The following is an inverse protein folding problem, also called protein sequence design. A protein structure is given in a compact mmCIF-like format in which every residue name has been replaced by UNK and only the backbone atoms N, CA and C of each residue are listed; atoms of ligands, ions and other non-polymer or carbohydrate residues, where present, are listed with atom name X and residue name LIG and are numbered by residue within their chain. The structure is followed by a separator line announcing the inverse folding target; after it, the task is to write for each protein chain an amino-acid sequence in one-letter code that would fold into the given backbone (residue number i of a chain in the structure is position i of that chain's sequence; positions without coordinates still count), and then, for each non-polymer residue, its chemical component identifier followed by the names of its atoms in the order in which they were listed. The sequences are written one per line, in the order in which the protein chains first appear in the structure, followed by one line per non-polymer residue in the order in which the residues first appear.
data_IF_794119419651
#
_entry.id   IF_794119419651
#
_cell.length_a   1.000
_cell.length_b   1.000
_cell.length_c   1.000
_cell.angle_alpha   90.00
_cell.angle_beta   90.00
_cell.angle_gamma   90.00
#
_symmetry.space_group_name_H-M   'P 1'
#
loop_
_entity.id
_entity.type
_entity.pdbx_description
1 polymer ?
#
# COMPACT_ATOMS: atom_id res chain seq x y z
N UNK A 1 -79.17 -52.69 -4.15
CA UNK A 1 -78.75 -51.22 -3.98
C UNK A 1 -78.26 -50.76 -5.40
N UNK A 2 -78.96 -49.67 -5.89
CA UNK A 2 -78.47 -48.74 -7.10
C UNK A 2 -77.99 -49.47 -8.56
N UNK A 3 -78.68 -48.66 -9.45
CA UNK A 3 -77.85 -49.09 -10.53
C UNK A 3 -76.99 -47.98 -11.31
N UNK A 4 -76.32 -48.58 -13.02
CA UNK A 4 -76.33 -47.32 -14.31
C UNK A 4 -75.68 -47.89 -15.59
N UNK A 5 -76.39 -48.29 -16.61
CA UNK A 5 -76.64 -47.24 -17.78
C UNK A 5 -75.34 -47.21 -18.64
N UNK A 6 -76.25 -47.63 -19.88
CA UNK A 6 -75.12 -47.04 -21.31
C UNK A 6 -74.91 -45.78 -21.21
N UNK A 7 -74.14 -44.92 -22.20
CA UNK A 7 -74.33 -43.96 -22.46
C UNK A 7 -73.19 -43.29 -23.93
N UNK A 8 -73.47 -43.56 -25.15
CA UNK A 8 -72.42 -42.37 -25.82
C UNK A 8 -71.22 -41.45 -25.65
N UNK A 9 -70.31 -41.44 -26.53
CA UNK A 9 -69.48 -40.43 -26.55
C UNK A 9 -70.06 -39.06 -26.78
N UNK A 10 -69.56 -38.06 -26.71
CA UNK A 10 -69.92 -36.45 -26.28
C UNK A 10 -68.78 -35.88 -27.71
N UNK A 11 -69.26 -35.28 -28.31
CA UNK A 11 -68.31 -33.93 -28.70
C UNK A 11 -68.53 -32.79 -28.25
N UNK A 12 -66.70 -32.44 -28.64
CA UNK A 12 -66.77 -30.84 -28.32
C UNK A 12 -65.19 -30.45 -29.21
N UNK A 13 -65.67 -29.87 -30.38
CA UNK A 13 -64.92 -28.23 -30.85
C UNK A 13 -63.66 -27.87 -30.53
N UNK A 14 -63.32 -28.25 -31.60
CA UNK A 14 -61.89 -27.54 -31.89
C UNK A 14 -62.19 -25.90 -31.86
N UNK A 15 -61.12 -25.42 -30.49
CA UNK A 15 -61.42 -23.66 -30.04
C UNK A 15 -60.63 -23.35 -31.50
N UNK A 16 -60.86 -21.83 -31.64
CA UNK A 16 -60.20 -20.81 -32.17
C UNK A 16 -59.38 -20.10 -30.80
N UNK A 17 -58.31 -20.00 -30.89
CA UNK A 17 -57.14 -19.53 -29.92
C UNK A 17 -56.59 -18.26 -31.17
N UNK A 18 -57.02 -17.18 -30.88
CA UNK A 18 -56.93 -15.64 -30.89
C UNK A 18 -55.31 -15.38 -29.95
N UNK A 19 -54.38 -15.09 -30.25
CA UNK A 19 -53.12 -14.97 -29.50
C UNK A 19 -52.83 -13.26 -29.23
N UNK A 20 -53.83 -12.82 -28.12
CA UNK A 20 -53.17 -11.68 -27.81
C UNK A 20 -51.75 -11.34 -27.34
N UNK A 21 -50.75 -10.77 -27.61
CA UNK A 21 -49.48 -10.87 -27.33
C UNK A 21 -49.65 -9.41 -26.40
N UNK A 22 -49.58 -9.43 -25.10
CA UNK A 22 -49.67 -8.35 -24.04
C UNK A 22 -48.25 -7.87 -24.14
N UNK A 23 -47.56 -7.22 -24.06
CA UNK A 23 -46.21 -7.01 -24.16
C UNK A 23 -45.89 -5.57 -22.77
N UNK A 24 -45.45 -6.89 -21.47
CA UNK A 24 -45.18 -6.02 -20.14
C UNK A 24 -43.87 -5.46 -20.76
N UNK A 25 -43.89 -4.64 -20.57
CA UNK A 25 -42.31 -3.76 -20.59
C UNK A 25 -42.51 -3.49 -18.44
N UNK A 26 -41.24 -4.22 -18.55
CA UNK A 26 -40.35 -4.33 -17.23
C UNK A 26 -39.30 -3.29 -17.10
N UNK A 27 -39.46 -2.18 -16.61
CA UNK A 27 -39.10 -0.67 -16.12
C UNK A 27 -37.50 -1.17 -15.32
N UNK A 28 -36.40 -1.42 -15.97
CA UNK A 28 -35.15 -1.13 -15.58
C UNK A 28 -35.19 -0.25 -14.43
N UNK A 29 -35.35 -0.30 -13.16
CA UNK A 29 -34.71 0.68 -12.23
C UNK A 29 -33.10 0.83 -12.34
N UNK A 30 -32.67 1.77 -13.03
CA UNK A 30 -31.33 1.59 -12.78
C UNK A 30 -30.36 2.71 -11.44
N UNK A 31 -30.28 1.86 -10.12
CA UNK A 31 -29.81 2.08 -9.59
C UNK A 31 -28.48 3.01 -9.58
N UNK A 32 -28.34 4.51 -9.65
CA UNK A 32 -27.23 4.58 -9.56
C UNK A 32 -26.78 5.09 -8.14
N UNK A 33 -25.70 3.94 -8.17
CA UNK A 33 -25.12 3.65 -6.40
C UNK A 33 -24.58 4.71 -6.57
N UNK A 34 -24.28 5.60 -4.96
CA UNK A 34 -23.21 6.32 -5.37
C UNK A 34 -22.41 5.66 -4.42
N UNK A 35 -21.86 5.03 -5.18
CA UNK A 35 -20.24 4.75 -4.10
C UNK A 35 -19.90 5.75 -3.86
N UNK A 36 -19.41 6.38 -2.54
CA UNK A 36 -18.68 6.77 -1.72
C UNK A 36 -17.29 6.92 -2.47
N UNK A 37 -16.95 7.39 -2.96
CA UNK A 37 -15.37 7.86 -3.70
C UNK A 37 -14.36 7.45 -2.23
N UNK A 38 -14.22 6.52 -1.94
CA UNK A 38 -12.68 6.10 -1.42
C UNK A 38 -11.67 7.16 -1.62
N UNK A 39 -11.51 7.88 -0.52
CA UNK A 39 -10.49 8.80 -0.79
C UNK A 39 -9.07 8.22 -0.53
N UNK A 40 -8.42 7.39 -1.80
CA UNK A 40 -7.09 7.41 -2.32
C UNK A 40 -5.98 8.04 -1.66
N UNK A 41 -4.94 7.46 -1.22
CA UNK A 41 -3.79 8.33 -0.39
C UNK A 41 -3.06 8.89 -1.21
N UNK A 42 -3.07 10.14 -0.82
CA UNK A 42 -1.73 11.09 -1.45
C UNK A 42 -0.71 11.08 -1.05
N UNK A 43 0.37 11.21 -2.49
CA UNK A 43 1.38 11.16 -1.72
C UNK A 43 2.13 12.35 -1.76
N UNK A 44 2.77 12.08 -0.30
CA UNK A 44 3.35 13.35 0.03
C UNK A 44 5.44 13.59 0.17
N UNK A 45 5.66 12.32 -0.25
CA UNK A 45 6.95 12.19 -0.29
C UNK A 45 7.26 11.19 -0.89
N UNK A 46 8.63 10.72 -1.93
CA UNK A 46 8.50 10.33 -2.82
C UNK A 46 10.23 10.20 -3.42
N UNK A 47 10.83 8.95 -3.16
CA UNK A 47 12.36 9.01 -3.73
C UNK A 47 12.30 7.80 -4.74
N UNK A 48 12.67 7.61 -5.66
CA UNK A 48 12.98 6.88 -6.82
C UNK A 48 14.19 6.53 -6.95
N UNK A 49 15.11 6.85 -6.52
CA UNK A 49 17.04 6.28 -6.25
C UNK A 49 17.50 6.55 -7.30
N UNK A 50 16.79 7.19 -8.42
CA UNK A 50 17.32 7.14 -10.17
C UNK A 50 18.57 7.63 -10.62
N UNK A 51 19.06 8.82 -9.95
CA UNK A 51 20.10 9.58 -9.94
C UNK A 51 20.87 9.94 -8.83
N UNK A 52 20.27 10.31 -7.65
CA UNK A 52 20.68 10.66 -6.27
C UNK A 52 19.51 10.29 -5.08
N UNK A 53 19.89 11.35 -4.09
CA UNK A 53 19.12 10.68 -2.84
C UNK A 53 18.30 11.86 -2.43
N UNK A 54 18.15 12.62 -3.51
CA UNK A 54 17.08 13.87 -3.60
C UNK A 54 15.98 13.33 -3.12
N UNK A 55 14.77 14.35 -2.90
CA UNK A 55 13.34 13.99 -3.05
C UNK A 55 12.61 14.37 -4.49
N UNK A 56 12.06 13.50 -5.31
CA UNK A 56 11.48 13.90 -5.85
C UNK A 56 10.22 14.29 -5.70
N UNK A 57 9.63 14.33 -4.96
CA UNK A 57 8.42 15.00 -3.83
C UNK A 57 8.60 14.97 -2.22
N UNK A 58 8.21 15.84 -2.13
CA UNK A 58 8.26 16.69 -0.32
C UNK A 58 9.53 17.51 -0.35
N UNK A 59 10.18 17.82 -1.46
CA UNK A 59 11.00 18.94 -1.30
C UNK A 59 12.38 19.00 -0.72
N UNK A 60 13.08 19.96 -0.39
CA UNK A 60 14.69 19.46 -0.58
C UNK A 60 15.16 19.18 1.28
N UNK A 61 14.14 19.86 1.63
CA UNK A 61 14.32 19.40 3.25
C UNK A 61 14.19 17.88 3.83
N UNK A 62 13.31 17.09 2.89
CA UNK A 62 13.45 15.47 2.99
C UNK A 62 14.26 14.70 2.12
N UNK A 63 15.71 15.58 1.39
CA UNK A 63 16.43 14.97 0.68
C UNK A 63 17.39 14.28 2.15
N UNK A 64 18.29 13.10 1.28
CA UNK A 64 18.89 12.22 2.28
C UNK A 64 20.25 12.55 2.10
N UNK A 65 21.10 12.68 3.33
CA UNK A 65 22.37 12.43 3.21
C UNK A 65 22.79 11.26 2.94
N UNK A 66 24.22 10.90 2.27
CA UNK A 66 24.71 9.78 1.87
C UNK A 66 25.70 9.71 3.30
N UNK A 67 25.73 8.64 3.90
CA UNK A 67 26.94 8.05 4.74
C UNK A 67 27.98 6.83 4.21
N UNK A 68 28.86 6.92 4.98
CA UNK A 68 30.17 6.21 4.67
C UNK A 68 30.19 6.04 3.04
N UNK A 69 29.99 6.83 2.23
CA UNK A 69 29.82 6.48 0.76
C UNK A 69 28.96 5.92 0.27
N UNK A 70 27.46 5.35 1.14
CA UNK A 70 26.59 5.04 0.18
C UNK A 70 25.87 5.82 -0.99
N UNK A 71 25.50 5.31 -2.19
CA UNK A 71 25.01 5.63 -3.47
C UNK A 71 23.65 5.62 -3.95
N UNK A 72 23.62 6.11 -5.02
CA UNK A 72 21.97 5.71 -5.17
C UNK A 72 22.21 6.61 -6.94
N UNK A 73 21.06 5.96 -7.72
CA UNK A 73 21.43 6.46 -9.17
C UNK A 73 22.13 5.32 -9.83
N UNK A 74 22.99 4.29 -9.43
CA UNK A 74 24.54 3.81 -9.93
C UNK A 74 24.25 1.95 -10.16
N UNK A 75 22.91 1.72 -9.40
CA UNK A 75 22.69 0.43 -9.93
C UNK A 75 21.38 0.31 -10.19
N UNK A 76 20.55 -0.82 -11.17
CA UNK A 76 19.29 -0.68 -11.76
C UNK A 76 18.57 -1.56 -10.46
N UNK A 77 17.60 -0.73 -10.50
CA UNK A 77 16.36 -1.19 -9.84
C UNK A 77 15.05 -1.86 -9.70
N UNK A 78 14.36 -1.72 -9.26
CA UNK A 78 12.89 -2.46 -9.67
C UNK A 78 12.22 -1.49 -10.65
N UNK A 79 12.46 -0.64 -10.52
CA UNK A 79 11.75 0.86 -11.36
C UNK A 79 13.16 1.89 -11.90
N UNK A 80 13.47 1.47 -12.47
CA UNK A 80 14.65 2.37 -13.28
C UNK A 80 16.09 2.18 -12.80
N UNK A 81 17.29 3.27 -11.40
CA UNK A 81 17.91 2.49 -10.86
C UNK A 81 17.58 2.37 -9.13
N UNK A 82 18.45 2.26 -8.46
CA UNK A 82 18.32 1.88 -6.82
C UNK A 82 19.13 2.93 -6.08
N UNK A 83 19.05 2.99 -4.79
CA UNK A 83 20.09 3.39 -3.60
C UNK A 83 20.97 1.92 -3.51
N UNK A 84 22.02 2.03 -3.15
CA UNK A 84 22.88 0.97 -2.68
C UNK A 84 23.73 1.20 -1.48
N UNK A 85 23.53 0.10 -0.60
CA UNK A 85 24.09 0.21 1.02
C UNK A 85 24.86 -1.24 0.77
N UNK A 86 26.10 -1.01 1.07
CA UNK A 86 27.22 -2.10 1.35
C UNK A 86 27.34 -2.23 3.26
N UNK A 87 27.16 -3.31 3.85
CA UNK A 87 26.86 -3.34 5.27
C UNK A 87 28.18 -3.20 5.98
N UNK A 88 29.77 -4.07 5.34
CA UNK A 88 30.90 -4.16 5.58
C UNK A 88 31.44 -2.88 5.84
N UNK A 89 31.04 -1.51 5.26
CA UNK A 89 31.22 -0.05 4.97
C UNK A 89 30.61 1.04 5.96
N UNK A 90 29.82 -0.15 6.67
CA UNK A 90 28.58 0.83 7.37
C UNK A 90 27.51 1.98 6.63
N UNK A 91 27.53 1.42 5.31
CA UNK A 91 26.64 2.50 5.23
C UNK A 91 25.28 2.62 5.20
N UNK A 92 24.96 4.30 5.42
CA UNK A 92 23.27 4.18 5.36
C UNK A 92 23.37 5.81 4.72
N UNK A 93 21.54 6.03 4.44
CA UNK A 93 21.65 7.46 4.06
C UNK A 93 20.51 7.94 4.95
N UNK A 94 20.69 9.24 5.55
CA UNK A 94 19.99 9.96 6.14
C UNK A 94 18.94 11.27 6.07
N UNK A 95 17.82 11.41 7.04
CA UNK A 95 17.53 12.94 6.75
C UNK A 95 16.78 13.11 8.20
N UNK A 96 16.49 14.31 8.65
CA UNK A 96 15.60 14.47 9.43
C UNK A 96 14.13 15.26 9.45
N UNK A 97 13.94 15.30 8.37
CA UNK A 97 12.32 16.06 8.43
C UNK A 97 11.33 15.22 8.77
N UNK A 98 10.61 15.61 9.27
CA UNK A 98 9.02 14.86 9.54
C UNK A 98 8.38 14.48 8.33
N UNK A 99 7.90 13.19 8.35
CA UNK A 99 7.37 12.64 7.06
C UNK A 99 5.69 12.77 7.08
N UNK A 100 5.26 12.17 8.40
CA UNK A 100 3.82 11.84 8.78
C UNK A 100 3.79 12.55 9.85
N UNK A 101 2.78 12.79 10.77
CA UNK A 101 2.08 13.57 12.13
C UNK A 101 1.65 12.54 12.82
N UNK A 102 1.51 12.34 14.28
CA UNK A 102 1.19 11.78 15.42
C UNK A 102 -1.09 11.97 14.93
N UNK A 103 -1.41 10.50 15.00
CA UNK A 103 -2.62 10.38 15.07
C UNK A 103 -3.25 10.77 13.89
N UNK A 104 -2.36 11.26 12.42
CA UNK A 104 -3.03 11.34 11.18
C UNK A 104 -3.21 9.52 10.71
N UNK A 105 -3.76 9.17 9.33
CA UNK A 105 -4.11 8.24 8.67
C UNK A 105 -2.26 8.64 7.44
N UNK A 106 -1.90 7.28 7.78
CA UNK A 106 -0.52 7.45 6.45
C UNK A 106 -0.05 5.75 5.94
N UNK A 107 0.42 5.69 5.14
CA UNK A 107 1.09 4.51 4.39
C UNK A 107 2.43 5.03 4.14
N UNK A 108 3.32 3.86 4.15
CA UNK A 108 4.74 3.99 4.03
C UNK A 108 4.76 2.89 2.66
N UNK A 109 5.34 2.79 1.52
CA UNK A 109 5.99 1.73 0.61
C UNK A 109 7.35 1.86 0.13
N UNK A 110 7.84 0.83 -0.06
CA UNK A 110 9.52 0.67 -0.02
C UNK A 110 9.62 -0.41 -1.12
N UNK A 111 10.54 -0.46 -2.13
CA UNK A 111 10.99 -2.02 -2.33
C UNK A 111 12.56 -2.07 -1.89
N UNK A 112 12.89 -2.88 -1.59
CA UNK A 112 14.47 -3.42 -1.11
C UNK A 112 14.66 -4.99 -1.82
N UNK A 113 16.04 -4.82 -2.22
CA UNK A 113 16.47 -6.16 -2.60
C UNK A 113 17.73 -6.56 -1.18
N UNK A 114 18.14 -8.00 -1.21
CA UNK A 114 18.93 -8.33 0.01
C UNK A 114 19.83 -9.02 -0.57
N UNK A 115 20.51 -8.62 -0.68
CA UNK A 115 22.13 -9.28 -1.12
C UNK A 115 23.00 -10.10 -0.07
N UNK A 116 22.80 -9.61 1.03
CA UNK A 116 23.21 -10.65 2.72
C UNK A 116 22.27 -11.42 3.03
N UNK A 117 21.91 -12.81 2.18
CA UNK A 117 21.61 -13.51 3.21
C UNK A 117 22.12 -14.48 4.24
N UNK A 118 22.94 -14.31 4.72
CA UNK A 118 24.11 -14.76 5.89
C UNK A 118 24.02 -14.01 6.82
N UNK A 119 23.78 -12.71 7.22
CA UNK A 119 23.81 -12.20 8.33
C UNK A 119 22.74 -12.89 9.67
N UNK A 120 23.46 -13.01 11.03
CA UNK A 120 22.94 -13.18 11.95
C UNK A 120 22.53 -12.50 12.87
N UNK A 121 21.74 -11.72 12.29
CA UNK A 121 21.23 -10.98 13.47
C UNK A 121 20.00 -9.57 12.47
N UNK A 122 19.77 -8.67 13.25
CA UNK A 122 18.26 -7.94 12.46
C UNK A 122 18.56 -6.94 11.41
N UNK A 123 18.54 -6.70 10.53
CA UNK A 123 18.69 -5.69 9.81
C UNK A 123 17.49 -4.53 9.11
N UNK A 124 17.69 -2.90 8.89
CA UNK A 124 17.06 -2.42 8.71
C UNK A 124 16.97 -1.46 7.50
N UNK A 125 15.58 -2.14 6.67
CA UNK A 125 15.37 -1.06 5.51
C UNK A 125 15.09 -0.19 5.54
N UNK A 126 15.00 0.51 6.59
CA UNK A 126 14.23 1.79 7.09
C UNK A 126 13.63 2.26 8.63
N UNK A 127 14.20 2.65 9.70
CA UNK A 127 13.82 3.50 10.87
C UNK A 127 14.07 4.37 11.40
N UNK A 128 12.82 5.33 11.40
CA UNK A 128 12.34 6.45 11.98
C UNK A 128 13.45 7.06 13.46
N UNK A 129 13.98 8.26 13.00
CA UNK A 129 14.91 8.90 14.35
C UNK A 129 13.71 9.85 15.10
N UNK A 130 12.39 10.24 15.19
CA UNK A 130 11.43 10.83 15.46
C UNK A 130 11.85 12.13 15.38
N UNK A 131 12.32 12.53 14.37
CA UNK A 131 13.25 13.91 13.97
C UNK A 131 14.39 14.01 15.03
N UNK A 132 14.64 13.17 15.51
CA UNK A 132 16.44 13.43 16.24
C UNK A 132 17.55 13.22 14.94
N UNK A 133 18.47 13.27 15.63
CA UNK A 133 20.01 13.04 14.84
C UNK A 133 20.51 11.33 15.03
N UNK A 134 21.30 11.01 14.33
CA UNK A 134 21.69 9.38 14.07
C UNK A 134 22.82 9.72 15.34
N UNK A 135 23.10 8.45 16.04
CA UNK A 135 23.79 8.23 17.10
C UNK A 135 24.05 9.07 18.48
N UNK A 136 23.28 9.69 19.09
CA UNK A 136 22.54 9.99 20.52
C UNK A 136 21.87 8.47 20.95
N UNK A 137 22.59 8.93 22.42
CA UNK A 137 22.41 7.61 23.35
C UNK A 137 20.64 7.61 23.51
N UNK A 138 20.14 8.24 23.00
CA UNK A 138 18.72 8.35 23.27
C UNK A 138 18.02 8.60 22.27
N UNK A 139 18.50 8.37 20.53
CA UNK A 139 17.65 8.67 19.64
C UNK A 139 16.53 7.29 19.52
N UNK A 140 15.13 8.25 20.32
CA UNK A 140 14.18 7.57 20.85
C UNK A 140 13.37 7.00 19.15
N UNK A 141 12.67 6.05 19.14
CA UNK A 141 11.87 5.63 17.35
C UNK A 141 10.92 4.34 17.80
N UNK A 142 9.42 4.91 17.12
CA UNK A 142 8.37 4.62 16.82
C UNK A 142 8.43 3.18 15.90
N UNK A 143 8.83 3.35 14.44
CA UNK A 143 8.46 2.39 13.36
C UNK A 143 9.88 1.59 12.51
N UNK A 144 9.77 0.78 12.17
CA UNK A 144 10.84 0.23 11.41
C UNK A 144 10.36 -0.51 10.47
N UNK A 145 11.09 -0.84 9.13
CA UNK A 145 10.89 -1.91 8.42
C UNK A 145 12.22 -2.78 8.62
N UNK A 146 12.41 -4.09 8.66
CA UNK A 146 13.45 -4.52 8.61
C UNK A 146 13.38 -6.10 8.45
N UNK A 147 14.71 -6.84 8.49
CA UNK A 147 14.94 -8.05 8.30
C UNK A 147 15.32 -9.15 9.76
N UNK A 148 14.72 -9.98 9.96
CA UNK A 148 14.97 -10.65 11.04
C UNK A 148 16.10 -11.65 10.64
N UNK A 149 16.89 -12.44 11.02
CA UNK A 149 17.81 -13.47 10.98
C UNK A 149 17.17 -14.58 10.19
N UNK A 150 16.58 -14.85 10.68
CA UNK A 150 15.47 -16.02 9.73
C UNK A 150 14.83 -15.54 7.77
N UNK A 151 15.43 -13.91 7.87
CA UNK A 151 14.47 -13.06 6.83
C UNK A 151 13.52 -12.72 6.85
N UNK A 152 12.87 -13.43 8.04
CA UNK A 152 11.84 -12.56 8.08
C UNK A 152 11.21 -10.85 7.95
N UNK A 153 10.55 -11.11 7.28
CA UNK A 153 10.03 -9.02 6.39
C UNK A 153 9.82 -8.87 8.34
N UNK A 154 10.22 -8.00 8.93
CA UNK A 154 9.59 -7.40 10.26
C UNK A 154 8.84 -5.46 9.95
N UNK A 155 8.09 -5.77 10.38
CA UNK A 155 7.14 -3.80 10.89
C UNK A 155 6.93 -4.01 12.18
N UNK A 156 8.04 -3.11 12.82
CA UNK A 156 7.93 -2.70 14.41
C UNK A 156 7.18 -1.67 14.85
N UNK A 157 6.93 -1.66 15.73
CA UNK A 157 5.68 -0.60 15.91
C UNK A 157 6.37 -0.20 17.31
N UNK A 158 6.62 0.54 18.25
CA UNK A 158 6.84 0.93 19.54
C UNK A 158 5.61 0.31 20.40
N UNK A 159 5.87 0.11 21.23
CA UNK A 159 5.29 -0.45 22.67
C UNK A 159 4.40 -1.55 22.91
N UNK A 160 4.08 -2.05 21.11
CA UNK A 160 3.08 -2.71 20.64
C UNK A 160 3.30 -4.01 20.45
N UNK A 161 5.41 -3.83 19.64
CA UNK A 161 5.64 -5.08 18.64
C UNK A 161 6.05 -5.11 17.67
N UNK A 162 5.60 -6.06 17.07
CA UNK A 162 5.93 -6.24 15.40
C UNK A 162 5.29 -7.58 14.87
N UNK A 163 4.63 -6.91 13.64
CA UNK A 163 4.22 -8.20 12.70
C UNK A 163 5.30 -8.18 11.78
N UNK A 164 5.00 -9.64 11.51
CA UNK A 164 6.39 -10.13 10.80
C UNK A 164 5.81 -11.53 9.59
N UNK A 165 6.58 -11.33 8.68
CA UNK A 165 5.76 -12.10 6.97
C UNK A 165 6.46 -13.36 7.58
N UNK A 166 5.77 -14.53 6.80
CA UNK A 166 7.15 -15.68 6.42
C UNK A 166 8.88 -14.89 5.93
N UNK A 167 9.58 -15.92 5.37
CA UNK A 167 10.82 -15.46 5.31
C UNK A 167 10.76 -14.90 3.77
N UNK A 168 11.19 -13.44 3.55
CA UNK A 168 11.11 -13.24 2.18
C UNK A 168 12.20 -14.18 1.30
N UNK A 169 12.21 -14.17 -0.24
CA UNK A 169 12.86 -14.38 -0.93
C UNK A 169 14.40 -14.02 -1.03
N UNK A 170 15.30 -14.64 -0.91
CA UNK A 170 16.50 -13.82 -1.41
C UNK A 170 16.88 -13.29 -2.72
N UNK A 171 17.76 -12.26 -3.11
CA UNK A 171 17.91 -11.90 -4.67
C UNK A 171 17.13 -11.45 -5.43
N UNK A 172 16.05 -11.56 -4.81
CA UNK A 172 14.56 -10.76 -5.16
C UNK A 172 14.37 -9.26 -4.62
N UNK A 173 13.36 -8.72 -5.46
CA UNK A 173 12.54 -7.58 -4.90
C UNK A 173 11.80 -7.90 -4.50
N UNK A 174 11.51 -6.98 -3.42
CA UNK A 174 10.48 -7.52 -2.07
C UNK A 174 10.04 -5.95 -2.21
N UNK A 175 8.81 -6.03 -1.99
CA UNK A 175 7.60 -4.74 -1.79
C UNK A 175 6.81 -4.70 -0.55
N UNK A 176 7.87 -3.96 0.26
CA UNK A 176 7.49 -3.82 2.03
C UNK A 176 6.31 -2.78 1.68
N UNK A 177 5.04 -2.78 2.49
CA UNK A 177 4.05 -1.94 2.87
C UNK A 177 3.84 -1.60 4.25
N UNK A 178 3.61 -0.56 4.71
CA UNK A 178 2.98 -0.52 6.02
C UNK A 178 1.72 1.17 5.82
N UNK A 179 1.01 0.62 6.29
CA UNK A 179 0.08 1.49 6.58
C UNK A 179 -0.90 1.64 8.07
N UNK A 180 -0.93 2.65 8.47
CA UNK A 180 -1.71 3.49 9.67
C UNK A 180 -2.82 3.77 9.91
N UNK A 181 -3.86 3.27 10.58
CA UNK A 181 -5.32 4.30 10.18
C UNK A 181 -5.38 4.64 11.06
N UNK A 182 -5.65 5.59 11.69
CA UNK A 182 -5.55 6.98 13.03
C UNK A 182 -7.08 5.86 13.88
N UNK A 183 -8.36 5.50 13.49
CA UNK A 183 -9.29 5.26 13.85
C UNK A 183 -10.14 3.77 13.42
N UNK A 184 -9.32 2.75 12.91
CA UNK A 184 -9.23 1.70 12.38
C UNK A 184 -9.38 0.91 13.33
N UNK A 185 -8.77 1.26 14.51
CA UNK A 185 -8.70 -0.35 15.72
C UNK A 185 -10.22 -1.02 15.86
N UNK A 186 -10.84 -1.60 15.91
CA UNK A 186 -12.13 -2.19 17.12
C UNK A 186 -12.51 -1.79 18.13
N UNK A 187 -11.32 -1.69 18.69
CA UNK A 187 -12.09 -0.95 20.16
C UNK A 187 -11.41 0.59 20.08
N UNK A 188 -11.46 1.09 18.98
CA UNK A 188 -11.14 2.53 19.04
C UNK A 188 -9.30 2.53 18.91
N UNK A 189 -9.19 4.11 18.04
CA UNK A 189 -7.24 4.12 17.85
C UNK A 189 -7.18 3.54 16.85
N UNK A 190 -5.42 3.57 16.81
CA UNK A 190 -5.09 2.87 15.26
C UNK A 190 -5.13 1.94 14.78
N UNK A 191 -4.52 1.15 13.82
CA UNK A 191 -4.71 -0.14 13.05
C UNK A 191 -3.32 0.42 12.28
N UNK A 192 -2.23 -0.05 12.55
CA UNK A 192 -0.88 -0.66 11.58
C UNK A 192 -1.01 -1.93 11.24
N UNK A 193 -1.00 -2.04 10.02
CA UNK A 193 -0.81 -3.24 9.04
C UNK A 193 0.52 -3.35 8.05
N UNK A 194 0.89 -4.79 7.91
CA UNK A 194 1.94 -4.53 7.15
C UNK A 194 1.65 -5.77 5.99
N UNK A 195 1.91 -5.21 4.94
CA UNK A 195 1.99 -5.95 3.96
C UNK A 195 3.63 -6.42 3.15
N UNK A 196 3.77 -7.78 2.65
CA UNK A 196 4.82 -8.44 2.13
C UNK A 196 4.56 -8.77 0.66
N UNK A 197 4.66 -8.16 -0.64
CA UNK A 197 4.52 -8.17 -2.13
C UNK A 197 2.82 -8.34 -2.40
N UNK A 198 2.27 -7.51 -1.36
CA UNK A 198 0.94 -7.29 -1.96
C UNK A 198 -0.10 -7.92 -0.98
N UNK A 199 0.58 -8.58 -0.23
CA UNK A 199 -0.24 -9.75 0.77
C UNK A 199 0.08 -9.46 2.17
N UNK A 200 -1.03 -9.14 3.00
CA UNK A 200 -1.22 -8.80 4.44
C UNK A 200 -0.19 -9.80 5.46
N UNK A 201 0.22 -9.57 5.90
CA UNK A 201 1.08 -10.34 6.99
C UNK A 201 0.63 -10.02 8.49
N UNK A 202 -0.23 -9.08 8.62
CA UNK A 202 -0.88 -8.83 10.11
C UNK A 202 -0.93 -7.53 10.72
N UNK A 203 -1.79 -7.28 11.55
CA UNK A 203 -2.08 -6.32 12.35
C UNK A 203 -1.97 -5.85 13.61
N UNK A 204 -1.38 -4.53 14.24
CA UNK A 204 -1.88 -4.45 15.43
C UNK A 204 -2.04 -3.13 15.63
N UNK A 205 -2.87 -2.95 16.96
CA UNK A 205 -3.68 -1.72 17.32
C UNK A 205 -2.86 -0.74 18.61
N UNK A 206 -2.54 0.40 17.70
CA UNK A 206 -1.96 1.63 18.21
C UNK A 206 -2.70 3.09 18.21
N UNK A 207 -2.71 3.23 19.71
CA UNK A 207 -3.79 5.00 19.44
C UNK A 207 -2.83 6.01 18.73
N UNK A 208 -1.24 6.18 17.99
CA UNK A 208 -1.04 7.58 17.42
C UNK A 208 0.39 6.59 17.49
N UNK A 209 1.13 6.85 16.32
CA UNK A 209 2.54 7.08 15.92
C UNK A 209 2.78 8.16 14.99
N UNK A 210 4.14 8.32 14.47
CA UNK A 210 4.57 9.17 13.62
C UNK A 210 6.07 8.73 13.03
N UNK A 211 6.65 9.17 11.88
CA UNK A 211 7.73 8.89 11.37
C UNK A 211 8.29 10.09 11.10
N UNK A 212 9.11 10.63 12.15
CA UNK A 212 9.95 11.85 12.28
C UNK A 212 11.02 11.79 11.90
N UNK A 213 12.09 11.97 10.51
CA UNK A 213 13.51 11.54 10.50
C UNK A 213 13.29 10.34 10.18
N UNK A 214 14.70 9.81 9.22
CA UNK A 214 14.58 8.39 9.02
C UNK A 214 15.91 8.32 8.34
N UNK A 215 16.58 7.09 8.83
CA UNK A 215 17.07 6.26 8.45
C UNK A 215 17.02 4.84 7.52
N UNK A 216 17.48 4.84 6.23
CA UNK A 216 17.33 3.88 5.51
C UNK A 216 18.71 3.46 5.35
N UNK A 217 18.59 1.89 5.09
CA UNK A 217 19.29 1.06 4.52
C UNK A 217 21.02 0.99 6.11
N UNK A 218 20.11 1.37 7.29
CA UNK A 218 21.01 1.62 8.18
C UNK A 218 20.26 1.45 9.85
N UNK A 219 20.60 1.16 11.08
CA UNK A 219 20.06 1.64 12.32
C UNK A 219 20.73 2.49 12.33
N UNK A 220 19.24 2.98 13.58
CA UNK A 220 19.44 4.40 13.97
C UNK A 220 20.80 5.00 15.06
N UNK A 221 21.34 3.82 15.11
CA UNK A 221 22.58 4.07 16.14
C UNK A 221 24.09 4.46 14.66
N UNK A 222 23.68 4.26 13.65
CA UNK A 222 24.74 4.32 12.28
C UNK A 222 25.68 3.21 12.58
N UNK A 223 25.25 2.00 13.41
CA UNK A 223 26.04 1.15 13.50
C UNK A 223 25.73 -0.77 13.46
N UNK A 224 26.10 -1.50 13.54
CA UNK A 224 25.91 -2.64 13.64
C UNK A 224 25.41 -4.24 13.06
N UNK A 225 24.23 -2.78 12.90
CA UNK A 225 22.68 -3.48 11.67
C UNK A 225 22.48 -3.00 10.29
N UNK A 226 23.34 -2.79 9.49
CA UNK A 226 23.13 -1.92 8.62
C UNK A 226 22.79 -2.93 7.49
N UNK A 227 21.74 -2.82 6.46
CA UNK A 227 21.62 -3.50 5.86
C UNK A 227 22.75 -3.30 4.30
N UNK A 228 22.63 -4.68 3.54
CA UNK A 228 23.44 -4.99 2.59
C UNK A 228 22.48 -5.14 1.42
N UNK A 229 22.81 -4.60 0.47
CA UNK A 229 21.62 -4.97 -1.16
C UNK A 229 21.31 -3.15 -1.20
N UNK A 230 19.89 -3.34 -1.95
CA UNK A 230 19.48 -1.98 -2.67
C UNK A 230 17.71 -1.66 -2.39
N UNK A 231 17.80 -0.76 -1.97
CA UNK A 231 16.25 0.23 -2.15
C UNK A 231 15.90 1.11 -2.52
N UNK A 232 14.73 1.01 -3.29
CA UNK A 232 13.97 1.59 -4.74
C UNK A 232 12.58 2.08 -3.70
N UNK A 233 12.09 2.91 -5.20
CA UNK A 233 10.98 3.44 -5.07
C UNK A 233 9.98 3.94 -3.50
N UNK A 234 10.91 4.47 -2.71
CA UNK A 234 10.28 4.70 -1.33
C UNK A 234 9.29 6.04 -1.36
N UNK A 235 8.16 5.61 -0.56
CA UNK A 235 6.83 6.36 -0.78
C UNK A 235 6.36 6.29 0.17
N UNK A 236 5.80 7.90 1.19
CA UNK A 236 4.86 8.40 1.97
C UNK A 236 3.54 8.69 1.57
N UNK A 237 2.64 8.48 2.08
CA UNK A 237 1.25 8.76 1.90
C UNK A 237 0.45 9.46 2.93
N UNK A 238 -0.31 10.38 2.69
CA UNK A 238 -1.64 11.01 3.51
C UNK A 238 -2.71 10.18 3.11
N UNK A 239 -2.92 8.99 4.22
CA UNK A 239 -3.78 7.78 4.00
C UNK A 239 -3.57 6.58 4.10
N UNK A 240 -4.62 5.39 3.91
CA UNK A 240 -4.47 4.61 4.37
C UNK A 240 -4.59 4.25 2.94
N UNK A 241 -3.76 2.94 2.54
CA UNK A 241 -3.57 2.76 0.88
C UNK A 241 -4.96 1.88 0.76
N UNK A 242 -5.68 1.90 -0.03
CA UNK A 242 -6.65 0.54 -0.66
C UNK A 242 -6.03 -0.54 -0.80
N UNK A 243 -6.43 -1.59 -0.89
CA UNK A 243 -6.17 -2.82 -2.02
C UNK A 243 -5.43 -2.29 -3.26
N UNK A 244 -6.66 -1.94 -3.87
CA UNK A 244 -5.82 -1.61 -4.91
C UNK A 244 -4.90 -0.68 -5.76
N UNK A 245 -5.04 0.25 -4.92
CA UNK A 245 -3.19 1.01 -4.98
C UNK A 245 -2.21 0.17 -4.34
N UNK A 246 -2.21 -0.82 -3.55
CA UNK A 246 -1.47 -1.48 -3.08
C UNK A 246 -1.08 -2.83 -3.79
N UNK A 247 -2.22 -3.33 -4.52
CA UNK A 247 -1.70 -4.58 -5.93
C UNK A 247 -1.29 -3.33 -7.04
N UNK A 248 -1.64 -2.12 -7.48
CA UNK A 248 -0.52 -1.40 -8.29
C UNK A 248 0.96 -1.00 -7.92
N UNK A 249 0.95 -1.19 -6.66
CA UNK A 249 2.47 -0.85 -6.34
C UNK A 249 3.48 -1.95 -6.29
N UNK A 250 2.85 -3.45 -6.88
CA UNK A 250 3.32 -4.15 -7.37
C UNK A 250 3.85 -4.51 -8.66
N UNK A 251 3.14 -3.63 -9.36
CA UNK A 251 3.31 -3.51 -11.16
C UNK A 251 3.81 -2.17 -11.51
N UNK A 252 3.95 -1.27 -10.69
CA UNK A 252 4.11 0.09 -11.36
C UNK A 252 4.76 1.06 -9.93
N UNK A 253 5.69 1.70 -10.02
CA UNK A 253 6.63 3.09 -9.48
C UNK A 253 5.21 3.59 -8.46
N UNK A 254 5.63 3.53 -7.47
CA UNK A 254 4.71 4.97 -6.62
C UNK A 254 4.34 6.26 -7.02
N UNK A 255 5.13 6.75 -8.62
CA UNK A 255 4.85 8.06 -8.95
C UNK A 255 4.04 7.75 -10.13
N UNK A 256 3.22 6.59 -10.34
CA UNK A 256 2.63 6.46 -11.67
C UNK A 256 1.33 5.79 -10.60
N UNK A 257 1.09 5.65 -9.60
CA UNK A 257 0.03 5.86 -8.90
C UNK A 257 -1.38 6.71 -8.80
N UNK A 258 -2.29 6.92 -9.65
CA UNK A 258 -2.94 8.00 -9.60
C UNK A 258 -3.07 8.46 -8.29
N UNK A 259 -3.32 10.11 -7.92
CA UNK A 259 -4.36 10.39 -6.80
C UNK A 259 -5.96 10.47 -7.69
N UNK A 260 -6.51 10.53 -6.47
CA UNK A 260 -7.97 9.72 -6.86
C UNK A 260 -8.82 10.76 -7.89
N UNK A 261 -8.05 12.61 -7.89
CA UNK A 261 -9.15 13.52 -8.10
C UNK A 261 -9.12 13.38 -9.52
N UNK A 262 -7.79 12.73 -10.61
CA UNK A 262 -7.84 13.04 -12.04
C UNK A 262 -9.22 11.35 -12.84
N UNK A 263 -9.08 10.45 -12.35
CA UNK A 263 -9.90 9.45 -12.37
C UNK A 263 -11.47 9.25 -12.67
N UNK A 264 -11.80 10.13 -11.15
CA UNK A 264 -13.23 10.52 -11.09
C UNK A 264 -13.45 11.11 -11.83
N UNK A 265 -12.98 12.47 -11.90
CA UNK A 265 -12.66 13.80 -12.85
C UNK A 265 -13.31 13.48 -14.84
N UNK A 266 -12.33 12.41 -15.01
CA UNK A 266 -12.33 11.97 -16.17
C UNK A 266 -13.67 10.87 -16.17
N UNK A 267 -14.05 10.31 -15.55
CA UNK A 267 -15.57 9.50 -15.72
C UNK A 267 -16.80 10.47 -15.42
N UNK A 268 -16.66 11.64 -14.64
CA UNK A 268 -17.60 12.43 -14.44
C UNK A 268 -17.95 13.35 -16.30
N UNK A 269 -17.35 13.84 -16.45
CA UNK A 269 -16.91 14.60 -17.88
C UNK A 269 -17.27 13.65 -19.09
N UNK A 270 -16.88 12.11 -18.52
CA UNK A 270 -17.56 11.44 -20.15
C UNK A 270 -19.16 11.27 -19.76
N UNK A 271 -19.50 11.00 -18.52
CA UNK A 271 -21.14 11.00 -18.32
C UNK A 271 -21.87 12.55 -18.57
N UNK A 272 -21.12 13.47 -18.55
CA UNK A 272 -21.63 14.65 -18.93
C UNK A 272 -21.52 15.00 -20.22
N UNK A 273 -20.97 14.18 -21.32
CA UNK A 273 -21.10 14.25 -22.84
C UNK A 273 -22.00 13.41 -22.84
N UNK A 274 -22.36 12.29 -22.52
CA UNK A 274 -23.33 11.09 -22.74
C UNK A 274 -24.86 11.77 -22.26
N UNK A 275 -24.80 12.60 -21.38
CA UNK A 275 -26.39 12.96 -21.16
C UNK A 275 -26.77 14.51 -21.75
N UNK A 276 -25.22 15.37 -22.32
CA UNK A 276 -25.76 16.13 -23.35
C UNK A 276 -26.04 16.19 -24.81
N UNK A 277 -26.07 14.91 -25.01
CA UNK A 277 -26.01 14.40 -26.52
C UNK A 277 -28.05 13.86 -26.98
N UNK A 278 -28.85 13.60 -25.27
CA UNK A 278 -30.26 13.22 -25.54
C UNK A 278 -31.41 14.40 -25.43
N UNK A 279 -30.63 15.82 -25.64
CA UNK A 279 -31.70 16.81 -25.86
C UNK A 279 -31.90 17.23 -26.83
#
# INVERSE_FOLDING_TARGET
MSPRETLVPKQEQNLIHTMKLQHTLKSVAMTIGLTASVQAATITHYWSFDSDFTADIGGSSADFSAVNGATAGGVTGKFGNAADFNRDSSQYAVQTADLTSAGTDFSVSVWFYNDDPTYDGRQFILEDLRGDSIGTTASDYNTSIGLQTDLDAQFYIRDNGSVRSAPVSQNTWTNAILTFDADGAVGGGGLFTGYINGVQVGTLERNSTAIGGLVIGGHRAGTGRNFDGQIDDLAFYDGVLSSGEISNLQTASAAAVPEPSSTALIGLAGLGFILRRRR
#
